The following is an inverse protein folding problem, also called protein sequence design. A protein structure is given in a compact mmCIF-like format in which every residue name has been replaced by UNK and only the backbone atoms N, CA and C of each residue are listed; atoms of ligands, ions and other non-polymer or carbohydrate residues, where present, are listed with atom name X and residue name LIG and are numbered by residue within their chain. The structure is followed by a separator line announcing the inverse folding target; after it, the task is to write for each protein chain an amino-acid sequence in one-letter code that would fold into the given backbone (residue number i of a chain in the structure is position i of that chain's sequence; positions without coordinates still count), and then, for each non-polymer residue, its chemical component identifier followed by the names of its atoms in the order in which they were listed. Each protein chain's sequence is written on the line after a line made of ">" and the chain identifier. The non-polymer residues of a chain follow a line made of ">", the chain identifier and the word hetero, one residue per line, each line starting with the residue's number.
data_IF_083807064320
#
_entry.id   IF_083807064320
#
_cell.length_a   1.000
_cell.length_b   1.000
_cell.length_c   1.000
_cell.angle_alpha   90.00
_cell.angle_beta   90.00
_cell.angle_gamma   90.00
#
_symmetry.space_group_name_H-M   'P 1'
#
loop_
_entity.id
_entity.type
_entity.pdbx_description
1 polymer ?
#
# COMPACT_ATOMS: atom_id res chain seq x y z
N UNK A 1 20.21 8.48 -7.74
CA UNK A 1 19.15 8.47 -8.36
C UNK A 1 18.40 9.14 -7.23
N UNK A 2 17.39 10.42 -7.64
CA UNK A 2 16.79 11.19 -6.71
C UNK A 2 15.26 11.37 -6.18
N UNK A 3 15.01 10.71 -4.97
CA UNK A 3 13.77 10.42 -4.71
C UNK A 3 12.85 11.87 -5.14
N UNK A 4 11.58 11.90 -5.17
CA UNK A 4 10.81 12.64 -5.52
C UNK A 4 9.26 11.98 -4.31
N UNK A 5 8.79 13.37 -4.23
CA UNK A 5 8.68 15.08 -4.20
C UNK A 5 10.46 15.17 -3.32
N UNK A 6 10.72 16.22 -3.57
CA UNK A 6 11.99 16.90 -2.42
C UNK A 6 11.14 17.06 -1.03
N UNK A 7 12.35 17.14 -0.57
CA UNK A 7 11.81 17.95 0.76
C UNK A 7 10.77 18.73 1.10
N UNK A 8 10.78 20.03 0.46
CA UNK A 8 10.45 21.21 0.17
C UNK A 8 9.09 21.04 -0.23
N UNK A 9 8.83 20.49 -1.38
CA UNK A 9 7.88 19.59 -1.94
C UNK A 9 6.79 19.20 -0.74
N UNK A 10 7.32 18.12 -0.55
CA UNK A 10 6.91 16.89 0.60
C UNK A 10 6.43 17.92 1.68
N UNK A 11 6.53 18.52 2.49
CA UNK A 11 6.35 19.80 3.40
C UNK A 11 5.13 20.48 3.22
N UNK A 12 5.15 20.83 1.91
CA UNK A 12 3.88 21.84 1.34
C UNK A 12 2.47 20.52 1.05
N UNK A 13 3.09 19.55 0.97
CA UNK A 13 2.50 18.37 0.80
C UNK A 13 1.62 17.52 1.48
N UNK A 14 2.32 17.94 2.64
CA UNK A 14 2.14 17.15 4.32
C UNK A 14 1.07 18.01 5.20
N UNK A 15 0.90 18.83 4.46
CA UNK A 15 -0.43 20.08 4.83
C UNK A 15 -1.96 19.93 4.62
N UNK A 16 -1.75 19.14 2.98
CA UNK A 16 -2.87 18.99 2.75
C UNK A 16 -3.75 16.99 2.76
N UNK A 17 -2.87 16.08 3.31
CA UNK A 17 -3.02 14.74 3.71
C UNK A 17 -2.30 14.59 4.88
N UNK A 18 -2.64 12.93 5.64
CA UNK A 18 -1.20 12.55 6.14
C UNK A 18 -0.43 11.68 5.96
N UNK A 19 -0.39 11.42 4.23
CA UNK A 19 -0.32 10.31 3.85
C UNK A 19 -0.05 10.94 2.67
N UNK A 20 1.81 11.18 2.08
CA UNK A 20 2.30 11.83 0.94
C UNK A 20 2.97 10.32 0.43
N UNK A 21 3.03 10.24 -0.93
CA UNK A 21 3.50 9.09 -1.36
C UNK A 21 4.97 10.14 -1.70
N UNK A 22 6.80 9.12 -1.38
CA UNK A 22 7.63 9.20 -1.56
C UNK A 22 8.30 8.32 -2.93
N UNK A 23 8.20 8.37 -3.49
CA UNK A 23 8.66 7.40 -5.00
C UNK A 23 10.29 7.85 -5.93
N UNK A 24 10.57 6.63 -6.56
CA UNK A 24 11.37 6.70 -7.39
C UNK A 24 11.42 5.94 -8.39
N UNK A 25 11.38 6.48 -10.13
CA UNK A 25 11.48 5.86 -11.00
C UNK A 25 12.71 4.75 -11.16
N UNK A 26 12.57 3.90 -11.68
CA UNK A 26 14.16 3.16 -11.91
C UNK A 26 13.63 2.45 -13.37
N UNK A 27 14.85 2.56 -13.88
CA UNK A 27 14.72 1.31 -15.12
C UNK A 27 14.48 -0.02 -15.09
N UNK A 28 13.86 -1.15 -15.57
CA UNK A 28 13.49 -1.92 -14.88
C UNK A 28 13.00 -3.25 -16.52
N UNK A 29 13.71 -2.62 -17.41
CA UNK A 29 13.27 -3.63 -18.83
C UNK A 29 13.63 -4.98 -18.49
N UNK A 30 14.81 -5.30 -17.48
CA UNK A 30 14.28 -6.83 -17.18
C UNK A 30 13.90 -7.49 -15.76
N UNK A 31 12.87 -6.40 -15.62
CA UNK A 31 12.04 -7.25 -14.16
C UNK A 31 10.25 -7.36 -14.98
N UNK A 32 10.27 -8.66 -14.92
CA UNK A 32 8.91 -9.12 -14.87
C UNK A 32 8.13 -8.67 -13.54
N UNK A 33 6.95 -8.61 -13.64
CA UNK A 33 6.24 -8.09 -12.05
C UNK A 33 6.41 -9.29 -11.14
N UNK A 34 6.32 -10.82 -11.32
CA UNK A 34 6.67 -11.61 -10.74
C UNK A 34 8.14 -11.70 -9.94
N UNK A 35 9.35 -11.54 -11.00
CA UNK A 35 10.73 -11.53 -10.34
C UNK A 35 10.98 -9.80 -9.30
N UNK A 36 10.14 -8.76 -9.93
CA UNK A 36 9.80 -7.81 -9.40
C UNK A 36 9.40 -8.41 -7.49
N UNK A 37 8.26 -8.81 -7.34
CA UNK A 37 7.73 -9.28 -6.09
C UNK A 37 8.64 -10.05 -5.16
N UNK A 38 9.58 -11.38 -5.92
CA UNK A 38 10.77 -12.04 -5.51
C UNK A 38 11.64 -11.31 -4.89
N UNK A 39 11.85 -10.25 -5.09
CA UNK A 39 13.06 -9.33 -4.95
C UNK A 39 12.64 -8.33 -3.27
N UNK A 40 11.32 -8.12 -3.79
CA UNK A 40 10.60 -6.91 -2.37
C UNK A 40 9.93 -7.88 -1.36
N UNK A 41 9.49 -9.00 -1.97
CA UNK A 41 9.16 -10.00 -0.73
C UNK A 41 9.48 -9.45 0.51
N UNK A 42 8.95 -9.33 1.39
CA UNK A 42 9.73 -9.63 2.80
C UNK A 42 8.44 -9.47 4.19
N UNK A 43 8.94 -10.52 4.96
CA UNK A 43 7.86 -10.19 6.39
C UNK A 43 6.85 -11.59 5.72
N UNK A 44 5.89 -11.68 6.53
CA UNK A 44 4.63 -12.83 6.42
C UNK A 44 3.62 -12.29 5.54
N UNK A 45 3.39 -10.58 5.30
CA UNK A 45 2.50 -10.40 4.24
C UNK A 45 2.76 -9.82 3.40
N UNK A 46 2.95 -9.89 2.07
CA UNK A 46 3.23 -9.35 0.56
C UNK A 46 2.11 -9.39 -0.31
N UNK A 47 2.10 -8.86 -1.42
CA UNK A 47 1.27 -9.22 -2.44
C UNK A 47 1.84 -8.68 -3.77
N UNK A 48 1.30 -9.68 -4.84
CA UNK A 48 1.49 -9.47 -5.85
C UNK A 48 -0.12 -9.08 -6.52
N UNK A 49 -0.32 -7.61 -7.51
CA UNK A 49 -1.56 -7.31 -8.27
C UNK A 49 -1.64 -7.77 -9.39
N UNK A 50 -2.06 -8.55 -10.03
CA UNK A 50 -1.67 -8.02 -11.48
C UNK A 50 -3.09 -8.27 -11.96
N UNK A 51 -3.40 -7.51 -13.44
CA UNK A 51 -4.67 -7.31 -13.97
C UNK A 51 -4.77 -8.02 -15.04
N UNK A 52 -5.62 -8.67 -15.67
CA UNK A 52 -5.55 -9.23 -17.18
C UNK A 52 -7.05 -9.00 -17.57
N UNK A 53 -6.90 -8.37 -18.97
CA UNK A 53 -7.93 -7.81 -19.55
C UNK A 53 -8.48 -8.86 -20.94
N UNK A 54 -9.43 -9.40 -21.06
CA UNK A 54 -9.87 -10.25 -21.54
C UNK A 54 -9.33 -11.96 -22.07
N UNK A 55 -8.59 -12.55 -20.64
CA UNK A 55 -7.95 -13.35 -20.64
C UNK A 55 -6.33 -13.74 -21.51
N UNK A 56 -5.74 -12.68 -22.51
CA UNK A 56 -4.75 -12.43 -23.05
C UNK A 56 -3.63 -10.97 -22.71
N UNK A 57 -4.62 -10.12 -22.27
CA UNK A 57 -3.71 -8.85 -22.03
C UNK A 57 -3.53 -8.38 -20.46
N UNK A 58 -1.87 -8.46 -20.08
CA UNK A 58 -2.22 -8.13 -18.72
C UNK A 58 -1.87 -6.54 -18.87
N UNK A 59 -2.86 -5.53 -18.00
CA UNK A 59 -2.80 -4.55 -17.77
C UNK A 59 -1.70 -3.41 -17.85
N UNK A 60 -1.75 -2.07 -17.79
CA UNK A 60 -0.73 -1.34 -17.74
C UNK A 60 0.10 -1.56 -16.50
N UNK A 61 -0.62 -1.79 -15.22
CA UNK A 61 0.59 -1.64 -14.02
C UNK A 61 0.03 -2.91 -13.17
N UNK A 62 1.29 -3.84 -13.19
CA UNK A 62 1.41 -4.52 -11.97
C UNK A 62 1.65 -4.06 -10.59
N UNK A 63 0.87 -4.13 -9.44
CA UNK A 63 1.61 -3.49 -8.17
C UNK A 63 1.87 -5.09 -7.10
N UNK A 64 2.78 -4.23 -6.64
CA UNK A 64 3.59 -5.65 -5.65
C UNK A 64 3.73 -4.19 -4.22
N UNK A 65 3.81 -5.20 -3.14
CA UNK A 65 3.65 -4.80 -1.62
C UNK A 65 4.07 -6.04 -0.72
N UNK A 66 4.49 -4.97 -0.01
CA UNK A 66 5.51 -5.94 1.79
C UNK A 66 5.86 -5.43 2.73
N UNK A 67 5.53 -5.88 3.69
CA UNK A 67 5.94 -5.06 4.84
C UNK A 67 4.81 -4.22 5.23
N UNK A 68 3.42 -4.25 5.18
CA UNK A 68 2.60 -3.36 5.69
C UNK A 68 3.14 -2.78 7.34
N UNK A 69 2.68 -1.54 7.10
CA UNK A 69 3.06 -0.95 8.78
C UNK A 69 1.58 -1.05 9.44
N UNK A 70 0.82 -1.12 9.32
CA UNK A 70 -0.69 -1.95 10.11
C UNK A 70 -1.32 -3.10 9.35
N UNK A 71 -1.66 -4.04 10.21
CA UNK A 71 -2.50 -5.13 9.81
C UNK A 71 -3.63 -5.36 10.60
N UNK A 72 -4.51 -5.50 9.79
CA UNK A 72 -6.08 -5.59 10.59
C UNK A 72 -6.24 -7.54 10.32
N UNK A 73 -6.45 -7.91 11.23
CA UNK A 73 -7.25 -9.85 10.46
C UNK A 73 -8.28 -9.29 11.99
N UNK A 74 -9.29 -10.25 11.26
CA UNK A 74 -10.89 -10.45 11.95
C UNK A 74 -10.85 -11.86 11.13
N UNK A 75 -10.99 -12.57 12.32
CA UNK A 75 -12.00 -13.81 11.81
C UNK A 75 -13.13 -14.38 13.18
N UNK A 76 -14.01 -14.79 12.68
CA UNK A 76 -15.48 -14.35 13.13
C UNK A 76 -15.89 -12.89 13.81
N UNK A 77 -15.91 -13.13 15.35
CA UNK A 77 -16.20 -11.57 15.61
C UNK A 77 -14.83 -10.65 16.87
N UNK A 78 -13.86 -11.85 16.26
CA UNK A 78 -11.97 -11.04 17.07
C UNK A 78 -11.71 -11.04 16.07
N UNK A 79 -11.31 -9.64 16.08
CA UNK A 79 -10.45 -8.31 15.56
C UNK A 79 -9.09 -8.09 16.33
N UNK A 80 -8.22 -8.52 15.43
CA UNK A 80 -6.54 -8.05 16.09
C UNK A 80 -6.13 -6.78 15.10
N UNK A 81 -5.83 -6.06 15.87
CA UNK A 81 -4.70 -4.95 14.50
C UNK A 81 -3.54 -4.59 15.18
N UNK A 82 -2.56 -4.90 14.31
CA UNK A 82 -0.67 -5.10 14.48
C UNK A 82 -0.49 -3.54 14.34
N UNK A 83 0.42 -3.03 14.75
CA UNK A 83 0.88 -1.73 14.08
C UNK A 83 2.29 -1.30 15.01
N UNK A 84 3.30 -1.05 14.40
CA UNK A 84 4.46 -0.42 14.98
C UNK A 84 5.03 -1.62 16.14
N UNK A 85 5.24 -3.12 16.01
CA UNK A 85 5.21 -3.58 16.86
C UNK A 85 4.34 -4.07 18.11
N UNK A 86 3.41 -3.74 18.02
CA UNK A 86 1.85 -3.31 19.27
C UNK A 86 1.02 -3.95 18.58
N UNK A 87 0.10 -5.33 19.34
CA UNK A 87 -1.19 -5.37 19.20
C UNK A 87 -2.18 -5.12 19.74
N UNK A 88 -3.18 -5.09 19.38
CA UNK A 88 -4.43 -4.85 19.85
C UNK A 88 -5.45 -5.85 19.60
N UNK A 89 -6.37 -6.21 20.49
CA UNK A 89 -7.31 -7.64 20.06
C UNK A 89 -8.69 -6.99 20.96
N UNK A 90 -9.58 -6.98 20.16
CA UNK A 90 -11.36 -6.57 20.70
C UNK A 90 -12.02 -7.65 20.08
N UNK A 91 -13.32 -7.34 20.57
CA UNK A 91 -14.36 -8.15 19.84
C UNK A 91 -15.26 -7.10 18.98
N UNK A 92 -15.92 -7.23 17.58
CA UNK A 92 -16.44 -6.53 16.75
C UNK A 92 -17.60 -7.69 16.36
N UNK A 93 -18.87 -6.67 16.10
CA UNK A 93 -19.82 -7.54 15.29
C UNK A 93 -19.64 -7.02 13.89
N UNK A 94 -18.92 -6.19 13.58
CA UNK A 94 -18.49 -5.73 12.24
C UNK A 94 -17.26 -5.16 11.78
N UNK A 95 -16.61 -6.21 11.74
CA UNK A 95 -15.15 -6.07 11.45
C UNK A 95 -14.58 -4.92 10.09
N UNK A 96 -15.32 -4.81 8.93
CA UNK A 96 -15.51 -4.23 7.67
C UNK A 96 -16.06 -2.39 8.22
N UNK A 97 -16.64 -2.51 9.12
CA UNK A 97 -16.97 -1.01 9.53
C UNK A 97 -15.85 -0.60 10.38
N UNK A 98 -15.13 -1.41 10.86
CA UNK A 98 -13.22 -1.19 11.99
C UNK A 98 -12.77 -0.93 10.69
N UNK A 99 -12.61 -1.80 9.58
CA UNK A 99 -11.46 -1.51 8.84
C UNK A 99 -11.84 0.07 7.88
N UNK A 100 -13.26 0.22 7.70
CA UNK A 100 -13.45 1.55 7.60
C UNK A 100 -12.81 3.15 8.07
N UNK A 101 -13.47 2.80 9.23
CA UNK A 101 -13.23 3.79 10.51
C UNK A 101 -11.43 4.09 10.55
N UNK A 102 -10.84 2.69 10.46
CA UNK A 102 -9.01 2.63 10.26
C UNK A 102 -8.18 3.56 8.91
N UNK A 103 -9.53 3.02 8.02
CA UNK A 103 -8.85 4.01 6.34
C UNK A 103 -9.32 5.48 6.62
N UNK A 104 -10.75 5.65 7.35
CA UNK A 104 -10.70 6.95 7.45
C UNK A 104 -9.42 8.19 7.71
N UNK A 105 -8.95 7.29 8.78
CA UNK A 105 -7.93 7.90 9.41
C UNK A 105 -6.64 8.18 8.31
N UNK A 106 -6.92 7.76 7.07
CA UNK A 106 -5.67 7.85 6.12
C UNK A 106 -6.46 9.08 5.20
N UNK A 107 -5.81 10.07 4.91
CA UNK A 107 -5.75 11.29 4.23
C UNK A 107 -4.72 11.07 3.27
N UNK A 108 -4.56 10.41 1.99
CA UNK A 108 -3.64 10.11 1.13
C UNK A 108 -3.96 11.38 0.56
N UNK A 109 -2.61 12.27 -0.19
CA UNK A 109 -2.32 13.13 -1.13
C UNK A 109 -1.78 12.94 -2.33
N UNK A 110 -3.03 12.83 -3.83
CA UNK A 110 -2.91 12.95 -4.99
C UNK A 110 -1.30 13.34 -5.46
N UNK A 111 -0.58 12.65 -6.32
CA UNK A 111 0.35 12.73 -7.27
C UNK A 111 0.30 12.83 -8.34
N UNK A 112 0.56 14.06 -8.82
CA UNK A 112 0.33 14.02 -11.05
C UNK A 112 1.03 12.86 -11.31
N UNK A 113 0.89 12.13 -12.55
CA UNK A 113 1.53 11.44 -13.05
C UNK A 113 1.74 9.83 -12.44
N UNK A 114 1.32 9.44 -10.82
CA UNK A 114 1.19 8.47 -10.28
C UNK A 114 0.09 7.40 -10.32
N UNK A 115 0.21 6.24 -10.54
CA UNK A 115 -0.67 5.28 -10.48
C UNK A 115 -1.82 5.48 -9.23
N UNK A 116 -3.33 5.03 -9.62
CA UNK A 116 -4.68 5.07 -8.21
C UNK A 116 -4.19 4.98 -7.42
N UNK A 117 -3.21 3.67 -7.34
CA UNK A 117 -2.40 2.77 -5.67
C UNK A 117 -1.85 3.11 -5.52
N UNK A 118 -1.13 3.77 -4.57
CA UNK A 118 0.29 4.33 -3.80
C UNK A 118 0.38 4.11 -2.34
N UNK A 119 -0.45 3.05 -1.95
CA UNK A 119 -0.27 2.63 -0.31
C UNK A 119 -2.75 2.93 -0.27
#
# INVERSE_FOLDING_TARGET
>A
MSHFPDFETFSQLARQGNIVPVYRKLVSDTLTPVSAYCKIAQGDHSFLFESVIGGEKIGRYSFVGSNPFLELEAFETRVVIREGGRSTEFESPDPLADLQKQLDMFQGVHLPGLPRFCG
#
